data_IF_318467151362
#
_entry.id   IF_318467151362
#
_cell.length_a   1.000
_cell.length_b   1.000
_cell.length_c   1.000
_cell.angle_alpha   90.00
_cell.angle_beta   90.00
_cell.angle_gamma   90.00
#
_symmetry.space_group_name_H-M   'P 1'
#
loop_
_entity.id
_entity.type
_entity.pdbx_description
1 polymer ?
#
# COMPACT_ATOMS: atom_id res chain seq x y z
N UNK A 1 15.23 48.66 -1.64
CA UNK A 1 14.34 48.39 -2.15
C UNK A 1 14.50 47.32 -3.02
N UNK A 2 15.39 47.64 -4.17
CA UNK A 2 15.69 45.96 -5.19
C UNK A 2 15.99 45.40 -4.21
N UNK A 3 17.38 45.36 -3.97
CA UNK A 3 17.55 44.30 -2.67
C UNK A 3 16.89 43.04 -1.94
N UNK A 4 15.50 44.40 -1.55
CA UNK A 4 14.35 43.90 -0.56
C UNK A 4 13.34 42.48 -1.15
N UNK A 5 13.11 43.35 -2.52
CA UNK A 5 12.41 42.32 -3.32
C UNK A 5 13.46 41.11 -4.04
N UNK A 6 14.44 41.70 -3.99
CA UNK A 6 15.70 40.16 -4.62
C UNK A 6 15.79 38.91 -3.22
N UNK A 7 15.71 39.04 -2.29
CA UNK A 7 15.65 38.19 -1.02
C UNK A 7 14.33 37.74 -0.70
N UNK A 8 13.11 38.58 -1.10
CA UNK A 8 11.93 37.90 -0.73
C UNK A 8 11.74 36.78 -2.11
N UNK A 9 11.92 36.93 -3.09
CA UNK A 9 12.06 35.81 -4.22
C UNK A 9 12.74 35.13 -4.25
N UNK A 10 13.85 35.07 -3.58
CA UNK A 10 15.03 33.60 -3.10
C UNK A 10 14.28 33.07 -2.26
N UNK A 11 13.52 33.77 -1.31
CA UNK A 11 12.94 32.80 -0.34
C UNK A 11 11.63 31.69 -0.82
N UNK A 12 10.62 32.84 -1.53
CA UNK A 12 9.83 31.94 -2.41
C UNK A 12 10.18 30.60 -2.79
N UNK A 13 11.42 30.93 -3.84
CA UNK A 13 12.02 29.54 -4.92
C UNK A 13 12.30 28.22 -3.70
N UNK A 14 12.51 28.65 -2.56
CA UNK A 14 13.03 27.00 -1.94
C UNK A 14 12.15 26.78 -0.81
N UNK A 15 10.51 27.22 -1.12
CA UNK A 15 9.82 26.84 -0.35
C UNK A 15 8.60 26.03 -1.38
N UNK A 16 9.07 25.52 -1.94
CA UNK A 16 8.57 24.53 -3.03
C UNK A 16 8.99 22.92 -3.64
N UNK A 17 10.08 23.16 -2.41
CA UNK A 17 10.73 21.42 -2.58
C UNK A 17 10.39 20.10 -2.07
N UNK A 18 9.68 20.42 -0.51
CA UNK A 18 9.98 19.32 0.26
C UNK A 18 9.00 18.28 0.03
N UNK A 19 8.04 18.12 -1.15
CA UNK A 19 6.85 17.11 -0.90
C UNK A 19 7.73 15.44 -1.24
N UNK A 20 8.92 16.02 -2.75
CA UNK A 20 9.22 14.70 -3.26
C UNK A 20 10.40 14.29 -1.70
N UNK A 21 10.76 14.91 -1.29
CA UNK A 21 11.63 13.97 -0.03
C UNK A 21 11.65 13.02 0.59
N UNK A 22 10.86 12.20 0.63
CA UNK A 22 10.31 11.23 1.33
C UNK A 22 10.03 10.13 0.62
N UNK A 23 9.79 10.54 -0.72
CA UNK A 23 9.41 9.05 -1.78
C UNK A 23 10.69 8.09 -1.28
N UNK A 24 11.88 8.01 -1.19
CA UNK A 24 12.80 7.10 -0.72
C UNK A 24 12.79 6.34 0.23
N UNK A 25 12.08 6.54 1.01
CA UNK A 25 11.93 5.74 1.86
C UNK A 25 10.03 5.52 2.45
N UNK A 26 9.57 4.92 1.70
CA UNK A 26 8.09 4.93 1.47
C UNK A 26 8.35 3.80 1.12
N UNK A 27 8.06 2.34 1.56
CA UNK A 27 7.69 0.95 1.86
C UNK A 27 6.53 1.43 0.12
N UNK A 28 7.41 0.42 -0.95
CA UNK A 28 6.45 -0.64 -2.12
C UNK A 28 5.89 -1.39 -1.76
N UNK A 29 4.08 -1.26 -2.04
CA UNK A 29 3.99 -2.60 -2.07
C UNK A 29 3.75 -2.84 -4.04
N UNK A 30 3.58 -4.25 -4.07
CA UNK A 30 3.84 -4.72 -5.10
C UNK A 30 2.67 -6.16 -5.50
N UNK A 31 1.49 -5.96 -6.32
CA UNK A 31 1.20 -6.99 -6.09
C UNK A 31 2.42 -8.49 -7.11
N UNK A 32 1.88 -9.64 -6.13
CA UNK A 32 3.16 -10.82 -7.06
C UNK A 32 1.95 -11.81 -7.22
N UNK A 33 1.14 -12.43 -7.00
CA UNK A 33 -0.13 -13.71 -7.18
C UNK A 33 -0.89 -13.68 -6.43
N UNK A 34 -1.92 -14.44 -7.08
CA UNK A 34 -3.11 -14.64 -6.24
C UNK A 34 -3.01 -16.62 -6.22
N UNK A 35 -3.12 -17.24 -5.48
CA UNK A 35 -3.44 -18.59 -4.51
C UNK A 35 -4.57 -18.83 -4.33
N UNK A 36 -5.32 -19.41 -4.98
CA UNK A 36 -7.00 -20.30 -4.60
C UNK A 36 -6.32 -21.27 -3.71
N UNK A 37 -6.77 -21.22 -2.34
CA UNK A 37 -7.24 -21.99 -1.31
C UNK A 37 -8.14 -23.44 -1.53
N UNK A 38 -8.83 -22.97 -1.64
CA UNK A 38 -10.14 -23.80 -2.04
C UNK A 38 -10.79 -23.31 -3.32
N UNK A 39 -11.72 -24.04 -4.03
CA UNK A 39 -12.99 -23.66 -4.79
C UNK A 39 -14.16 -25.09 -4.60
N UNK A 40 -15.13 -24.01 -4.71
CA UNK A 40 -16.47 -25.07 -4.94
C UNK A 40 -17.47 -24.44 -5.73
N UNK A 41 -18.75 -24.78 -5.66
CA UNK A 41 -19.72 -24.19 -6.24
C UNK A 41 -20.41 -22.92 -5.97
N UNK A 42 -19.74 -22.48 -4.98
CA UNK A 42 -20.54 -21.36 -4.44
C UNK A 42 -19.31 -20.17 -4.59
N UNK A 43 -18.50 -21.02 -4.17
CA UNK A 43 -17.41 -19.80 -3.46
C UNK A 43 -16.27 -20.22 -3.76
N UNK A 44 -14.87 -19.03 -3.80
CA UNK A 44 -13.79 -19.44 -4.24
C UNK A 44 -12.91 -18.77 -2.71
N UNK A 45 -12.23 -19.93 -1.94
CA UNK A 45 -11.35 -19.19 -0.98
C UNK A 45 -9.72 -18.84 -1.78
N UNK A 46 -9.43 -17.80 -1.70
CA UNK A 46 -8.35 -16.86 -2.51
C UNK A 46 -7.41 -15.84 -1.67
N UNK A 47 -5.77 -16.82 -1.96
CA UNK A 47 -4.96 -15.46 -1.15
C UNK A 47 -4.14 -14.61 -2.31
N UNK A 48 -4.37 -13.37 -2.12
CA UNK A 48 -3.93 -12.11 -2.37
C UNK A 48 -2.53 -11.79 -2.40
N UNK A 49 -1.77 -12.65 -2.67
CA UNK A 49 -0.12 -12.02 -2.15
C UNK A 49 0.25 -11.26 -2.76
N UNK A 50 1.02 -10.27 -1.88
CA UNK A 50 2.05 -8.60 -1.67
C UNK A 50 3.12 -8.76 -1.83
N UNK A 51 4.37 -8.59 -2.52
CA UNK A 51 5.45 -8.20 -2.16
C UNK A 51 5.35 -6.79 -0.99
N UNK A 52 6.15 -6.59 -0.30
CA UNK A 52 6.28 -5.13 0.27
C UNK A 52 7.86 -5.07 0.67
N UNK A 53 8.31 -3.98 -0.29
CA UNK A 53 9.52 -3.63 -0.24
C UNK A 53 9.94 -2.74 0.43
N UNK A 54 10.63 -2.57 1.79
CA UNK A 54 10.60 -1.83 2.89
C UNK A 54 12.08 -1.15 2.48
N UNK A 55 12.13 -0.01 1.53
CA UNK A 55 14.21 0.65 1.65
C UNK A 55 14.81 0.86 2.92
N UNK A 56 13.84 0.64 4.12
CA UNK A 56 14.42 1.36 4.96
C UNK A 56 15.23 0.04 5.61
N UNK A 57 16.50 0.97 6.79
CA UNK A 57 17.22 0.03 7.34
C UNK A 57 16.79 -0.38 8.69
N UNK A 58 15.18 0.11 8.89
CA UNK A 58 15.02 -0.02 10.06
C UNK A 58 13.62 -0.85 9.97
N UNK A 59 13.47 -2.07 10.19
CA UNK A 59 12.31 -2.67 10.08
C UNK A 59 10.96 -2.11 11.15
N UNK A 60 9.55 -2.24 11.08
CA UNK A 60 8.50 -2.11 12.13
C UNK A 60 7.67 -3.08 11.97
N UNK A 61 6.48 -3.03 13.29
CA UNK A 61 5.54 -3.92 13.08
C UNK A 61 4.37 -2.76 13.18
N UNK A 62 3.64 -2.85 12.07
CA UNK A 62 1.93 -2.15 11.98
C UNK A 62 1.63 -2.66 12.73
N UNK A 63 1.00 -1.98 13.59
CA UNK A 63 -0.25 -2.54 14.53
C UNK A 63 -1.38 -3.10 14.28
N UNK A 64 -1.81 -2.04 12.88
CA UNK A 64 -3.00 -2.59 12.19
C UNK A 64 -2.64 -1.67 10.67
N UNK A 65 -3.50 -2.30 9.63
CA UNK A 65 -3.69 -1.27 8.26
C UNK A 65 -4.96 -1.41 7.75
N UNK A 66 -5.50 -0.59 6.90
CA UNK A 66 -6.98 -0.89 6.02
C UNK A 66 -6.48 -1.19 4.85
N UNK A 67 -7.25 -1.91 4.30
CA UNK A 67 -6.76 -2.29 2.59
C UNK A 67 -8.23 -2.47 1.48
N UNK A 68 -8.14 -2.03 0.83
CA UNK A 68 -9.41 -1.70 -0.36
C UNK A 68 -8.64 -2.48 -1.67
N UNK A 69 -9.02 -3.58 -2.12
CA UNK A 69 -8.66 -4.04 -3.77
C UNK A 69 -10.36 -3.79 -4.47
N UNK A 70 -10.12 -3.09 -5.43
CA UNK A 70 -11.01 -3.40 -6.82
C UNK A 70 -10.24 -3.52 -8.25
N UNK A 71 -11.49 -4.43 -8.61
CA UNK A 71 -11.27 -4.56 -10.39
C UNK A 71 -12.12 -3.71 -10.98
N UNK A 72 -11.41 -2.93 -11.89
CA UNK A 72 -12.61 -1.59 -12.57
C UNK A 72 -13.27 -0.67 -11.48
N UNK A 73 -14.75 -0.80 -11.54
CA UNK A 73 -15.23 -0.20 -10.61
C UNK A 73 -15.95 -1.22 -9.72
N UNK A 74 -15.49 -2.27 -9.27
CA UNK A 74 -15.95 -3.23 -8.72
C UNK A 74 -14.64 -2.90 -7.52
N UNK A 75 -15.26 -2.63 -5.95
CA UNK A 75 -14.56 -3.33 -4.90
C UNK A 75 -15.07 -4.64 -4.47
N UNK A 76 -13.98 -5.17 -4.91
CA UNK A 76 -13.70 -7.22 -4.41
C UNK A 76 -13.94 -7.29 -3.14
N UNK A 77 -12.89 -6.55 -2.28
CA UNK A 77 -12.71 -6.59 -0.46
C UNK A 77 -12.39 -5.01 -0.24
N UNK A 78 -12.58 -4.84 0.90
CA UNK A 78 -12.38 -3.81 1.96
C UNK A 78 -12.18 -4.10 3.14
N UNK A 79 -11.60 -3.63 4.20
CA UNK A 79 -11.19 -3.89 5.77
C UNK A 79 -10.11 -3.67 6.50
N UNK A 80 -10.34 -3.69 8.06
CA UNK A 80 -9.01 -3.26 8.80
C UNK A 80 -8.78 -4.03 9.48
N UNK A 81 -6.85 -4.61 9.32
CA UNK A 81 -6.49 -6.10 9.73
C UNK A 81 -6.02 -5.09 11.02
N UNK A 82 -6.63 -5.78 12.29
CA UNK A 82 -6.31 -5.40 13.41
C UNK A 82 -4.82 -6.37 13.94
N UNK A 83 -4.83 -7.55 13.19
CA UNK A 83 -3.68 -8.03 13.57
C UNK A 83 -2.11 -7.46 13.48
N UNK A 84 -2.02 -6.81 12.19
CA UNK A 84 -1.40 -5.49 11.84
C UNK A 84 -0.26 -6.60 10.94
N UNK A 85 1.22 -6.07 10.89
CA UNK A 85 1.64 -6.74 9.44
C UNK A 85 3.52 -6.06 9.72
N UNK A 86 4.30 -6.95 10.12
CA UNK A 86 5.85 -6.96 10.37
C UNK A 86 6.54 -6.62 9.18
N UNK A 87 7.21 -5.47 8.81
CA UNK A 87 8.08 -4.85 8.01
C UNK A 87 9.69 -5.42 8.29
N UNK A 88 10.36 -6.45 7.63
CA UNK A 88 12.17 -6.14 7.57
C UNK A 88 12.44 -4.99 6.63
N UNK A 89 13.88 -5.57 7.92
CA UNK A 89 14.55 -3.89 7.58
C UNK A 89 14.95 -4.50 6.20
N UNK A 90 15.85 -3.23 5.11
CA UNK A 90 16.07 -3.61 4.16
C UNK A 90 16.02 -4.61 3.28
N UNK A 91 14.73 -4.65 2.91
CA UNK A 91 13.63 -6.25 2.63
C UNK A 91 12.39 -6.60 1.98
N UNK A 92 12.27 -7.23 1.42
CA UNK A 92 10.92 -7.68 1.24
C UNK A 92 9.95 -8.77 2.15
N UNK A 93 8.62 -8.33 2.64
CA UNK A 93 7.94 -8.80 3.68
C UNK A 93 6.63 -9.61 2.55
N UNK A 94 6.83 -10.81 2.60
CA UNK A 94 4.96 -11.17 2.58
C UNK A 94 3.52 -11.25 3.12
N UNK A 95 3.06 -10.26 2.31
CA UNK A 95 1.72 -9.75 2.91
C UNK A 95 0.62 -10.76 2.13
N UNK A 96 -0.26 -11.01 2.78
CA UNK A 96 -0.99 -12.12 2.47
C UNK A 96 -2.55 -11.61 3.01
N UNK A 97 -3.40 -11.47 2.11
CA UNK A 97 -4.85 -11.08 2.28
C UNK A 97 -5.82 -12.10 2.07
N UNK A 98 -6.34 -12.95 2.75
CA UNK A 98 -6.89 -14.21 2.91
C UNK A 98 -8.61 -13.66 2.42
N UNK A 99 -9.04 -14.01 1.14
CA UNK A 99 -10.38 -13.65 0.45
C UNK A 99 -11.33 -14.32 0.36
N UNK A 100 -12.66 -14.47 0.58
CA UNK A 100 -13.54 -15.45 0.23
C UNK A 100 -14.23 -14.81 -0.34
N UNK A 101 -14.13 -15.25 -1.85
CA UNK A 101 -15.12 -14.82 -3.17
C UNK A 101 -16.08 -15.71 -3.24
N UNK A 102 -17.48 -15.09 -2.98
CA UNK A 102 -18.65 -15.30 -3.31
C UNK A 102 -19.24 -14.98 -4.91
N UNK A 103 -19.32 -16.56 -5.32
CA UNK A 103 -19.28 -16.18 -7.13
C UNK A 103 -21.37 -15.19 -7.40
N UNK A 104 -21.63 -15.92 -6.72
CA UNK A 104 -23.19 -14.39 -6.45
C UNK A 104 -22.72 -13.11 -6.40
N UNK A 105 -21.93 -12.76 -5.40
CA UNK A 105 -21.48 -11.12 -5.73
C UNK A 105 -20.83 -10.78 -6.92
N UNK A 106 -19.99 -11.76 -7.66
CA UNK A 106 -19.64 -11.15 -8.82
C UNK A 106 -20.09 -10.56 -10.07
N UNK A 107 -21.28 -10.85 -9.84
CA UNK A 107 -22.21 -10.45 -11.33
C UNK A 107 -23.51 -9.75 -10.89
N UNK A 108 -23.97 -9.16 -10.02
CA UNK A 108 -24.83 -8.28 -9.66
C UNK A 108 -24.00 -6.98 -10.26
#
# INVERSE_FOLDING_TARGET
>A
MKHALTVLLLVFATLGSGCSELDPFLPKVTFSNLKVRDINFQEADVDFVFDVDNPNPIGFNLSSFSYALGFEEIQLLAGDNEDGFALEADGNSELILPVDLIFADAWN
#
